data_IF_314208128043
#
_entry.id   IF_314208128043
#
_cell.length_a   1.000
_cell.length_b   1.000
_cell.length_c   1.000
_cell.angle_alpha   90.00
_cell.angle_beta   90.00
_cell.angle_gamma   90.00
#
_symmetry.space_group_name_H-M   'P 1'
#
loop_
_entity.id
_entity.type
_entity.pdbx_description
1 polymer ?
#
# COMPACT_ATOMS: atom_id res chain seq x y z
N UNK A 1 44.11 15.53 24.36
CA UNK A 1 43.45 14.47 23.30
C UNK A 1 42.47 13.85 24.67
N UNK A 2 41.48 14.38 25.01
CA UNK A 2 40.52 13.50 26.34
C UNK A 2 39.63 13.58 25.12
N UNK A 3 38.65 11.89 25.53
CA UNK A 3 37.49 11.77 24.81
C UNK A 3 36.13 12.00 25.43
N UNK A 4 35.43 12.47 25.10
CA UNK A 4 34.13 12.82 25.16
C UNK A 4 33.04 11.45 25.02
N UNK A 5 33.14 10.50 25.76
CA UNK A 5 32.39 9.33 25.49
C UNK A 5 31.47 9.96 26.71
N UNK A 6 30.44 10.74 26.46
CA UNK A 6 28.97 10.46 27.31
C UNK A 6 27.83 9.43 26.45
N UNK A 7 27.86 8.15 26.97
CA UNK A 7 26.94 7.78 26.88
C UNK A 7 25.90 7.85 27.36
N UNK A 8 24.73 8.51 26.20
CA UNK A 8 23.34 8.92 26.47
C UNK A 8 22.92 7.36 27.09
N UNK A 9 22.32 7.17 28.49
CA UNK A 9 21.56 5.86 28.86
C UNK A 9 20.14 6.28 28.46
N UNK A 10 19.47 5.81 27.12
CA UNK A 10 18.37 6.30 26.76
C UNK A 10 17.82 5.08 27.64
N UNK A 11 17.15 5.57 28.98
CA UNK A 11 15.94 4.75 29.91
C UNK A 11 15.19 5.06 29.07
N UNK A 12 14.38 4.45 28.02
CA UNK A 12 13.80 4.06 27.36
C UNK A 12 13.08 2.97 27.77
N UNK A 13 12.05 2.63 28.76
CA UNK A 13 11.26 1.10 29.17
C UNK A 13 10.10 1.19 27.90
N UNK A 14 10.63 0.64 26.98
CA UNK A 14 9.56 -0.04 25.91
C UNK A 14 9.28 -1.18 26.45
N UNK A 15 7.94 -0.93 27.43
CA UNK A 15 7.45 -2.01 27.69
C UNK A 15 6.21 -2.70 26.14
N UNK A 16 7.03 -3.48 26.16
CA UNK A 16 6.34 -3.86 24.34
C UNK A 16 4.87 -3.44 24.29
N UNK A 17 4.82 -2.99 22.98
CA UNK A 17 2.89 -2.38 22.61
C UNK A 17 1.99 -3.70 23.18
N UNK A 18 2.54 -4.72 22.89
CA UNK A 18 1.50 -6.57 23.61
C UNK A 18 1.42 -6.57 25.29
N UNK A 19 3.03 -6.01 25.92
CA UNK A 19 2.80 -5.98 27.10
C UNK A 19 1.86 -4.84 27.49
N UNK A 20 2.04 -3.54 26.95
CA UNK A 20 0.51 -2.24 27.26
C UNK A 20 -0.62 -2.82 26.73
N UNK A 21 -0.73 -3.19 25.94
CA UNK A 21 -2.24 -3.87 25.44
C UNK A 21 -2.81 -4.92 26.26
N UNK A 22 -1.69 -5.85 26.99
CA UNK A 22 -2.22 -6.87 27.87
C UNK A 22 -2.64 -6.92 29.25
N UNK A 23 -1.36 -5.69 29.51
CA UNK A 23 -1.59 -5.41 30.74
C UNK A 23 -2.79 -3.83 31.54
N UNK A 24 -2.71 -2.90 30.16
CA UNK A 24 -3.70 -2.02 30.92
C UNK A 24 -5.12 -2.08 29.64
N UNK A 25 -5.17 -3.18 28.42
CA UNK A 25 -6.33 -3.28 28.12
C UNK A 25 -6.80 -5.21 28.00
N UNK A 26 -6.12 -5.85 28.77
CA UNK A 26 -6.49 -7.13 28.78
C UNK A 26 -6.26 -8.09 27.74
N UNK A 27 -5.67 -7.27 26.46
CA UNK A 27 -5.68 -7.74 25.27
C UNK A 27 -4.46 -8.85 24.90
N UNK A 28 -5.09 -10.69 25.24
CA UNK A 28 -3.59 -11.38 25.21
C UNK A 28 -3.54 -12.22 23.57
N UNK A 29 -2.26 -12.17 23.24
CA UNK A 29 -2.37 -13.38 21.95
C UNK A 29 -3.33 -14.49 21.99
N UNK A 30 -3.97 -14.86 22.89
CA UNK A 30 -5.20 -16.06 22.58
C UNK A 30 -6.53 -15.23 22.27
N UNK A 31 -7.10 -14.03 22.80
CA UNK A 31 -7.98 -13.13 22.43
C UNK A 31 -8.29 -12.78 21.26
N UNK A 32 -6.93 -12.32 20.78
CA UNK A 32 -6.74 -11.82 19.20
C UNK A 32 -7.10 -12.73 18.04
N UNK A 33 -6.28 -13.85 18.65
CA UNK A 33 -6.62 -15.10 17.90
C UNK A 33 -7.74 -15.85 17.99
N UNK A 34 -8.70 -15.59 18.68
CA UNK A 34 -9.73 -16.41 19.02
C UNK A 34 -10.75 -15.30 17.87
N UNK A 35 -10.68 -14.11 18.23
CA UNK A 35 -11.31 -13.42 17.41
C UNK A 35 -11.26 -13.47 15.34
N UNK A 36 -9.74 -13.77 15.59
CA UNK A 36 -10.01 -13.87 13.76
C UNK A 36 -10.23 -15.46 13.57
N UNK A 37 -10.25 -16.39 14.42
CA UNK A 37 -10.58 -17.77 14.37
C UNK A 37 -12.03 -17.75 14.32
N UNK A 38 -13.14 -16.91 15.14
CA UNK A 38 -14.55 -16.62 14.61
C UNK A 38 -14.75 -15.99 13.42
N UNK A 39 -13.91 -14.72 13.00
CA UNK A 39 -13.91 -14.36 11.45
C UNK A 39 -13.81 -14.94 10.17
N UNK A 40 -12.84 -16.25 10.99
CA UNK A 40 -12.93 -17.27 9.31
C UNK A 40 -13.80 -18.23 10.21
N UNK A 41 -14.69 -18.66 11.16
CA UNK A 41 -15.48 -20.02 10.87
C UNK A 41 -16.99 -19.13 11.13
N UNK A 42 -17.30 -17.64 10.94
CA UNK A 42 -18.47 -16.64 10.25
C UNK A 42 -18.09 -15.70 9.56
N UNK A 43 -17.38 -16.09 8.52
CA UNK A 43 -17.47 -15.03 7.46
C UNK A 43 -18.41 -14.19 7.53
N UNK A 44 -18.58 -12.77 7.72
CA UNK A 44 -19.69 -11.93 7.51
C UNK A 44 -20.43 -12.70 5.97
N UNK A 45 -21.47 -12.93 6.14
CA UNK A 45 -22.12 -13.34 4.76
C UNK A 45 -22.47 -12.04 3.82
N UNK A 46 -21.44 -12.32 2.68
CA UNK A 46 -21.72 -10.68 1.84
C UNK A 46 -22.92 -11.39 1.35
N UNK A 47 -24.07 -10.26 1.84
CA UNK A 47 -25.36 -9.59 1.59
C UNK A 47 -25.42 -8.91 -0.10
N UNK A 48 -24.61 -8.78 -0.58
CA UNK A 48 -24.07 -8.27 -1.62
C UNK A 48 -24.35 -8.92 -2.99
N UNK A 49 -26.15 -9.12 -3.08
CA UNK A 49 -26.47 -9.82 -4.74
C UNK A 49 -25.73 -9.25 -5.68
N UNK A 50 -24.92 -9.93 -6.69
CA UNK A 50 -24.34 -9.44 -7.91
C UNK A 50 -25.14 -8.43 -8.53
N UNK A 51 -24.88 -7.64 -9.51
CA UNK A 51 -25.96 -6.85 -10.41
C UNK A 51 -26.13 -8.07 -11.54
N UNK A 52 -27.25 -8.01 -12.64
CA UNK A 52 -27.48 -8.69 -13.61
C UNK A 52 -26.19 -8.06 -14.63
N UNK A 53 -26.00 -9.63 -15.28
CA UNK A 53 -24.78 -9.53 -16.07
C UNK A 53 -24.84 -8.29 -17.17
N UNK A 54 -26.05 -7.78 -17.76
CA UNK A 54 -26.17 -6.38 -18.43
C UNK A 54 -25.20 -5.36 -18.02
N UNK A 55 -25.82 -5.43 -16.76
CA UNK A 55 -25.52 -4.22 -15.51
C UNK A 55 -24.03 -4.01 -15.27
N UNK A 56 -23.69 -5.32 -14.99
CA UNK A 56 -21.78 -5.39 -14.62
C UNK A 56 -21.22 -5.05 -15.90
N UNK A 57 -21.94 -5.65 -17.31
CA UNK A 57 -21.23 -5.58 -18.55
C UNK A 57 -20.89 -3.92 -18.64
N UNK A 58 -22.43 -3.22 -18.90
CA UNK A 58 -22.09 -1.30 -18.75
C UNK A 58 -21.02 -0.75 -17.93
N UNK A 59 -21.23 -1.27 -16.77
CA UNK A 59 -20.10 -0.63 -15.53
C UNK A 59 -18.56 -1.07 -16.42
N UNK A 60 -18.84 -2.10 -16.54
CA UNK A 60 -17.27 -2.77 -17.14
C UNK A 60 -16.90 -1.87 -18.16
N UNK A 61 -17.46 -1.33 -19.34
CA UNK A 61 -17.34 -0.90 -20.73
C UNK A 61 -17.54 0.99 -19.72
N UNK A 62 -17.54 1.51 -18.67
CA UNK A 62 -17.84 2.54 -18.45
C UNK A 62 -16.25 2.99 -17.87
N UNK A 63 -15.91 1.53 -16.86
CA UNK A 63 -14.66 1.97 -16.21
C UNK A 63 -13.58 1.81 -17.61
N UNK A 64 -13.68 0.78 -18.21
CA UNK A 64 -12.50 0.85 -19.26
C UNK A 64 -12.22 2.21 -19.91
N UNK A 65 -13.54 2.82 -20.68
CA UNK A 65 -13.75 4.11 -21.29
C UNK A 65 -13.02 4.89 -20.39
N UNK A 66 -13.02 5.03 -19.09
CA UNK A 66 -12.79 5.82 -18.31
C UNK A 66 -11.20 5.93 -18.19
N UNK A 67 -10.81 4.95 -17.95
CA UNK A 67 -9.53 4.30 -17.96
C UNK A 67 -8.44 5.12 -18.81
N UNK A 68 -8.76 4.48 -20.52
CA UNK A 68 -8.35 4.85 -21.55
C UNK A 68 -8.28 6.31 -21.70
N UNK A 69 -9.49 7.09 -21.11
CA UNK A 69 -9.53 8.43 -21.26
C UNK A 69 -8.55 9.45 -20.20
N UNK A 70 -8.44 8.48 -19.19
CA UNK A 70 -7.30 8.83 -18.19
C UNK A 70 -6.06 9.05 -18.34
N UNK A 71 -5.74 7.89 -19.02
CA UNK A 71 -4.45 7.45 -19.94
C UNK A 71 -3.89 8.39 -20.75
N UNK A 72 -4.45 8.64 -21.92
CA UNK A 72 -4.17 9.58 -22.77
C UNK A 72 -3.81 11.28 -22.57
N UNK A 73 -5.14 11.31 -21.24
CA UNK A 73 -4.71 12.78 -20.55
C UNK A 73 -3.62 12.57 -19.79
N UNK A 74 -3.54 11.91 -19.09
CA UNK A 74 -2.15 12.06 -18.33
C UNK A 74 -0.48 11.75 -19.26
N UNK A 75 -0.63 10.80 -19.93
CA UNK A 75 0.30 11.06 -20.90
C UNK A 75 1.09 12.24 -21.65
N UNK A 76 -0.39 12.82 -21.88
CA UNK A 76 0.00 14.29 -22.66
C UNK A 76 0.37 15.52 -21.09
N UNK A 77 0.12 15.01 -20.53
CA UNK A 77 0.25 15.80 -19.11
C UNK A 77 2.11 15.70 -18.52
N UNK A 78 1.77 14.48 -18.73
CA UNK A 78 3.17 13.90 -18.01
C UNK A 78 4.76 14.28 -19.63
N UNK A 79 4.25 14.52 -20.57
CA UNK A 79 5.87 14.60 -21.38
C UNK A 79 5.90 16.52 -21.40
N UNK A 80 4.89 16.95 -20.40
CA UNK A 80 5.03 18.14 -20.27
C UNK A 80 5.45 18.72 -19.26
N UNK A 81 5.95 18.03 -18.30
CA UNK A 81 6.40 17.92 -17.24
C UNK A 81 8.12 17.94 -17.13
N UNK A 82 8.10 19.37 -16.80
CA UNK A 82 10.41 18.83 -16.71
C UNK A 82 10.91 18.36 -15.90
N UNK A 83 10.34 18.31 -14.33
CA UNK A 83 10.53 16.98 -13.09
C UNK A 83 9.91 16.60 -12.76
N UNK A 84 10.28 14.94 -12.63
CA UNK A 84 9.12 14.35 -11.65
C UNK A 84 9.78 13.27 -10.77
N UNK A 85 8.96 13.13 -9.60
CA UNK A 85 9.92 12.23 -8.52
C UNK A 85 8.54 10.94 -8.69
N UNK A 86 9.29 10.13 -8.40
CA UNK A 86 8.78 8.47 -8.22
C UNK A 86 9.26 7.92 -6.80
N UNK A 87 7.88 7.26 -5.89
CA UNK A 87 8.22 6.84 -4.86
C UNK A 87 7.39 5.10 -5.40
N UNK A 88 8.53 4.33 -4.39
CA UNK A 88 7.51 2.91 -4.14
C UNK A 88 7.50 2.53 -2.94
N UNK A 89 6.54 1.65 -2.74
CA UNK A 89 5.74 1.59 -1.36
C UNK A 89 5.40 0.14 -1.42
N UNK A 90 6.30 -0.58 -1.07
CA UNK A 90 6.17 -2.06 -1.02
C UNK A 90 5.59 -2.98 0.25
N UNK A 91 4.75 -3.50 0.23
CA UNK A 91 3.64 -3.95 1.39
C UNK A 91 3.68 -5.26 1.41
N UNK A 92 3.15 -6.23 2.01
CA UNK A 92 2.61 -7.43 2.09
C UNK A 92 1.09 -7.48 3.01
N UNK A 93 0.22 -8.43 2.37
CA UNK A 93 -0.90 -8.60 2.26
C UNK A 93 -0.55 -10.16 3.85
N UNK A 94 -1.55 -10.10 4.82
CA UNK A 94 -2.03 -11.27 5.60
C UNK A 94 -1.59 -12.60 4.94
N UNK A 95 -2.17 -12.53 3.64
CA UNK A 95 -2.31 -13.70 3.15
C UNK A 95 -0.52 -14.56 2.01
N UNK A 96 0.55 -13.73 2.48
CA UNK A 96 1.70 -13.77 2.11
C UNK A 96 1.79 -13.23 0.71
N UNK A 97 0.93 -12.28 0.37
CA UNK A 97 1.04 -11.59 -1.24
C UNK A 97 1.68 -10.21 -1.00
N UNK A 98 2.95 -10.13 -1.77
CA UNK A 98 3.72 -8.84 -1.39
C UNK A 98 3.43 -7.92 -2.59
N UNK A 99 3.38 -6.51 -2.49
CA UNK A 99 2.79 -5.87 -3.64
C UNK A 99 3.96 -4.67 -3.66
N UNK A 100 4.23 -3.95 -4.85
CA UNK A 100 4.94 -2.94 -4.99
C UNK A 100 4.47 -1.76 -6.16
N UNK A 101 3.97 -0.69 -5.23
CA UNK A 101 3.45 0.08 -5.93
C UNK A 101 4.39 1.52 -6.14
N UNK A 102 4.02 2.50 -7.31
CA UNK A 102 4.79 2.82 -8.24
C UNK A 102 3.72 4.41 -8.19
N UNK A 103 4.29 5.43 -7.82
CA UNK A 103 3.75 6.51 -7.65
C UNK A 103 4.37 7.91 -8.10
N UNK A 104 3.47 8.61 -8.92
CA UNK A 104 4.74 9.92 -9.91
C UNK A 104 3.88 11.12 -8.99
N UNK A 105 5.01 11.78 -8.94
CA UNK A 105 4.65 13.49 -7.95
C UNK A 105 5.40 14.03 -9.32
N UNK A 106 4.39 15.09 -9.39
CA UNK A 106 4.75 16.24 -9.88
C UNK A 106 4.16 18.12 -10.05
N UNK A 107 5.06 19.05 -10.05
CA UNK A 107 4.52 20.43 -9.74
C UNK A 107 4.28 20.88 -11.13
N UNK A 108 3.01 21.32 -11.47
CA UNK A 108 2.77 22.33 -12.58
C UNK A 108 3.77 23.76 -12.55
N UNK A 109 3.74 24.44 -13.65
CA UNK A 109 4.10 25.48 -13.88
C UNK A 109 3.59 26.43 -12.77
N UNK A 110 2.04 26.59 -12.17
CA UNK A 110 1.00 27.07 -11.47
C UNK A 110 1.58 26.65 -10.04
N UNK A 111 2.64 25.94 -9.58
CA UNK A 111 2.92 25.89 -8.67
C UNK A 111 1.95 24.50 -7.78
N UNK A 112 1.18 23.72 -8.66
CA UNK A 112 0.31 23.06 -7.83
C UNK A 112 0.91 21.47 -7.91
N UNK A 113 0.82 20.97 -6.95
CA UNK A 113 0.93 19.51 -6.38
C UNK A 113 0.29 18.47 -7.41
N UNK A 114 0.68 17.87 -7.67
CA UNK A 114 0.21 16.29 -8.33
C UNK A 114 0.80 15.32 -8.00
N UNK A 115 -0.22 14.02 -8.21
CA UNK A 115 0.11 12.63 -7.77
C UNK A 115 -0.88 11.59 -8.34
N UNK A 116 0.02 10.56 -9.32
CA UNK A 116 -0.90 9.46 -9.80
C UNK A 116 -0.34 8.08 -9.42
N UNK A 117 -1.26 7.16 -8.88
CA UNK A 117 -0.70 6.21 -8.76
C UNK A 117 -0.42 5.53 -10.31
N UNK A 118 1.04 5.19 -10.60
CA UNK A 118 1.22 4.90 -12.30
C UNK A 118 0.88 2.95 -12.33
N UNK A 119 1.10 1.87 -11.24
CA UNK A 119 1.04 0.30 -10.72
C UNK A 119 1.04 0.15 -9.93
N UNK A 120 0.91 -0.80 -9.62
CA UNK A 120 0.59 -1.58 -8.56
C UNK A 120 0.34 -2.76 -9.40
N UNK A 121 1.32 -3.91 -8.61
CA UNK A 121 1.72 -5.31 -9.10
C UNK A 121 2.31 -6.01 -7.82
N UNK A 122 2.13 -7.49 -8.15
CA UNK A 122 2.34 -8.46 -7.07
C UNK A 122 3.74 -8.79 -7.30
N UNK A 123 4.79 -8.20 -6.03
CA UNK A 123 6.16 -8.20 -6.27
C UNK A 123 6.67 -9.62 -5.80
N UNK A 124 6.78 -10.81 -6.57
CA UNK A 124 7.21 -12.17 -6.45
C UNK A 124 8.42 -11.96 -5.42
N UNK A 125 8.38 -13.13 -5.12
CA UNK A 125 9.70 -13.49 -4.39
C UNK A 125 11.00 -14.33 -4.82
N UNK A 126 12.35 -13.55 -4.90
CA UNK A 126 12.47 -12.96 -3.98
C UNK A 126 12.22 -11.66 -3.97
N UNK A 127 12.23 -10.62 -3.06
CA UNK A 127 12.31 -9.27 -2.87
C UNK A 127 13.57 -8.26 -2.62
N UNK A 128 14.49 -9.02 -3.81
CA UNK A 128 15.84 -8.34 -3.95
C UNK A 128 15.74 -7.21 -5.19
N UNK A 129 17.22 -6.23 -4.94
CA UNK A 129 17.52 -5.47 -5.94
C UNK A 129 16.98 -5.66 -7.33
N UNK A 130 16.98 -6.78 -7.87
CA UNK A 130 17.03 -7.09 -9.06
C UNK A 130 15.64 -7.41 -9.45
N UNK A 131 14.90 -8.05 -8.52
CA UNK A 131 13.28 -7.88 -8.51
C UNK A 131 12.89 -7.20 -8.99
N UNK A 132 12.83 -5.94 -7.47
CA UNK A 132 12.61 -4.39 -7.74
C UNK A 132 12.89 -4.33 -9.12
N UNK A 133 13.89 -4.00 -9.50
CA UNK A 133 14.40 -3.73 -10.80
C UNK A 133 13.40 -3.82 -11.95
N UNK A 134 13.38 -4.80 -12.21
CA UNK A 134 12.87 -6.29 -13.44
C UNK A 134 11.46 -5.67 -13.21
N UNK A 135 10.96 -5.10 -12.32
CA UNK A 135 9.41 -4.65 -12.09
C UNK A 135 8.86 -3.46 -12.60
N UNK A 136 9.73 -2.50 -12.84
CA UNK A 136 9.89 -1.48 -12.50
C UNK A 136 10.37 -1.09 -13.87
N UNK A 137 11.07 -2.00 -14.83
CA UNK A 137 11.19 -1.95 -16.59
C UNK A 137 10.55 -2.25 -17.56
N UNK A 138 9.45 -3.27 -16.83
CA UNK A 138 8.85 -4.12 -17.56
C UNK A 138 7.18 -3.78 -17.35
#
# INVERSE_FOLDING_TARGET
MTGCEKMLTWCGSSSSLATHLSDAHGITKEIAMKHDEEELKNPPESSIKPYKHSKQESLTQNVIGFVIGIEITLKNQLVQVKYISLTLDAWSLPAHLSYLDVTAHWITSDFEPNEVLLSIKELPYPHGATEIQEHLIN
#
